data_IF_615862643807
#
_entry.id   IF_615862643807
#
_cell.length_a   1.000
_cell.length_b   1.000
_cell.length_c   1.000
_cell.angle_alpha   90.00
_cell.angle_beta   90.00
_cell.angle_gamma   90.00
#
_symmetry.space_group_name_H-M   'P 1'
#
loop_
_entity.id
_entity.type
_entity.pdbx_description
1 polymer ?
#
# COMPACT_ATOMS: atom_id res chain seq x y z
N UNK A 1 -8.13 10.66 -13.30
CA UNK A 1 -8.22 9.14 -13.52
C UNK A 1 -6.59 8.94 -14.37
N UNK A 2 -7.02 7.56 -14.46
CA UNK A 2 -5.70 6.82 -15.48
C UNK A 2 -6.35 7.44 -16.79
N UNK A 3 -5.22 7.32 -17.65
CA UNK A 3 -5.53 7.33 -19.05
C UNK A 3 -5.84 8.56 -19.85
N UNK A 4 -5.86 9.86 -18.73
CA UNK A 4 -6.18 11.19 -19.11
C UNK A 4 -4.80 11.46 -19.66
N UNK A 5 -4.36 12.44 -20.53
CA UNK A 5 -3.07 12.88 -20.65
C UNK A 5 -2.79 14.38 -20.08
N UNK A 6 -1.64 14.40 -19.65
CA UNK A 6 -0.98 15.20 -19.16
C UNK A 6 -1.33 16.46 -19.24
N UNK A 7 -1.66 17.38 -18.52
CA UNK A 7 -2.15 18.58 -18.48
C UNK A 7 -1.07 19.80 -18.77
N UNK A 8 0.09 19.37 -18.35
CA UNK A 8 1.19 19.93 -17.90
C UNK A 8 2.32 19.81 -17.88
N UNK A 9 3.31 19.32 -18.97
CA UNK A 9 4.84 18.66 -18.96
C UNK A 9 5.84 19.74 -18.53
N UNK A 10 6.90 19.51 -18.23
CA UNK A 10 7.77 20.47 -17.27
C UNK A 10 9.12 19.74 -17.93
N UNK A 11 10.33 20.18 -18.67
CA UNK A 11 11.49 19.46 -18.86
C UNK A 11 12.08 19.33 -17.82
N UNK A 12 13.04 18.56 -17.00
CA UNK A 12 14.05 18.56 -16.55
C UNK A 12 15.76 18.79 -17.06
N UNK A 13 16.26 19.74 -15.56
CA UNK A 13 18.01 20.10 -16.65
C UNK A 13 18.63 19.04 -15.89
N UNK A 14 19.48 19.09 -16.45
CA UNK A 14 20.88 17.53 -16.04
C UNK A 14 21.28 18.53 -14.66
N UNK A 15 21.86 18.02 -13.70
CA UNK A 15 22.67 18.95 -12.78
C UNK A 15 23.83 17.75 -12.32
N UNK A 16 25.10 18.49 -11.35
CA UNK A 16 26.14 18.47 -11.65
C UNK A 16 26.10 16.86 -10.60
N UNK A 17 25.72 16.59 -10.23
CA UNK A 17 25.52 14.97 -9.53
C UNK A 17 24.83 13.86 -10.09
N UNK A 18 24.39 14.30 -11.16
CA UNK A 18 24.01 13.24 -12.58
C UNK A 18 22.54 13.00 -12.41
N UNK A 19 21.97 13.95 -11.27
CA UNK A 19 20.74 13.73 -11.62
C UNK A 19 19.89 15.09 -12.07
N UNK A 20 18.69 14.58 -12.04
CA UNK A 20 17.89 15.63 -13.32
C UNK A 20 17.02 16.36 -12.72
N UNK A 21 16.39 17.63 -13.04
CA UNK A 21 15.87 18.63 -11.84
C UNK A 21 14.61 19.66 -12.61
N UNK A 22 13.86 19.53 -12.15
CA UNK A 22 12.73 20.42 -12.46
C UNK A 22 12.16 20.84 -11.45
N UNK A 23 11.84 22.42 -10.63
CA UNK A 23 10.84 22.65 -9.45
C UNK A 23 10.33 23.78 -10.84
N UNK A 24 8.54 23.36 -9.67
CA UNK A 24 7.19 23.74 -10.21
C UNK A 24 6.78 24.57 -9.11
N UNK A 25 6.48 25.54 -9.31
CA UNK A 25 6.21 26.79 -8.40
C UNK A 25 4.44 26.88 -8.52
N UNK A 26 4.43 25.97 -7.74
CA UNK A 26 3.06 25.62 -7.07
C UNK A 26 2.62 24.61 -6.18
N UNK A 27 1.53 24.42 -5.83
CA UNK A 27 0.77 23.50 -4.70
C UNK A 27 0.03 22.34 -5.82
N UNK A 28 1.04 21.05 -5.67
CA UNK A 28 0.21 20.61 -6.84
C UNK A 28 -0.22 19.08 -5.37
N UNK A 29 -0.52 19.34 -4.70
CA UNK A 29 -0.89 18.06 -3.58
C UNK A 29 -2.41 17.88 -4.09
N UNK A 30 -2.16 16.46 -4.14
CA UNK A 30 -3.07 15.72 -4.78
C UNK A 30 -3.30 15.37 -6.46
N UNK A 31 -1.94 15.95 -6.64
CA UNK A 31 -2.40 15.67 -8.19
C UNK A 31 -1.09 14.72 -8.25
N UNK A 32 -1.05 13.82 -10.01
CA UNK A 32 -0.34 12.81 -10.34
C UNK A 32 0.20 13.22 -11.05
N UNK A 33 1.94 12.67 -11.48
CA UNK A 33 2.94 12.59 -11.89
C UNK A 33 3.08 11.55 -12.78
N UNK A 34 3.68 11.85 -13.62
CA UNK A 34 4.99 10.74 -14.24
C UNK A 34 6.69 11.73 -14.40
N UNK A 35 7.13 10.41 -14.56
CA UNK A 35 8.65 10.40 -15.79
C UNK A 35 8.62 10.04 -17.17
N UNK A 36 9.13 10.98 -17.86
CA UNK A 36 8.98 10.65 -19.53
C UNK A 36 10.82 10.51 -20.04
N UNK A 37 11.55 9.66 -19.94
CA UNK A 37 12.94 9.93 -20.46
C UNK A 37 13.03 9.06 -21.35
N UNK A 38 14.30 9.99 -22.19
CA UNK A 38 14.48 10.33 -23.95
C UNK A 38 15.60 9.54 -24.04
N UNK A 39 16.19 8.68 -24.69
CA UNK A 39 17.38 7.86 -25.34
C UNK A 39 17.40 7.84 -26.39
N UNK A 40 18.26 8.17 -27.07
CA UNK A 40 18.77 8.11 -28.37
C UNK A 40 17.65 8.48 -29.15
N UNK A 41 16.89 9.49 -29.06
CA UNK A 41 16.08 9.97 -29.44
C UNK A 41 14.74 9.58 -29.51
N UNK A 42 14.08 8.59 -28.65
CA UNK A 42 13.37 7.71 -28.66
C UNK A 42 12.48 7.59 -26.97
N UNK A 43 11.71 8.04 -26.50
CA UNK A 43 10.56 8.26 -25.33
C UNK A 43 10.13 6.43 -25.30
N UNK A 44 10.62 6.49 -23.57
CA UNK A 44 10.40 5.28 -22.49
C UNK A 44 9.06 5.03 -22.14
N UNK A 45 8.47 5.39 -22.52
CA UNK A 45 6.85 5.32 -21.62
C UNK A 45 7.01 6.50 -20.37
N UNK A 46 5.88 6.20 -19.98
CA UNK A 46 5.67 6.91 -18.29
C UNK A 46 6.03 6.33 -17.69
N UNK A 47 6.71 6.50 -16.74
CA UNK A 47 6.86 5.42 -15.07
C UNK A 47 6.35 6.70 -14.03
N UNK A 48 5.88 5.95 -12.48
CA UNK A 48 5.80 7.28 -12.00
C UNK A 48 7.44 7.45 -11.20
N UNK A 49 8.42 6.99 -11.44
CA UNK A 49 9.71 6.96 -10.65
C UNK A 49 9.72 6.07 -9.53
N UNK A 50 11.50 5.87 -9.09
CA UNK A 50 11.74 4.52 -8.17
C UNK A 50 11.14 5.70 -6.59
N UNK A 51 11.10 6.59 -6.62
CA UNK A 51 11.07 7.57 -5.26
C UNK A 51 9.63 8.20 -5.05
N UNK A 52 8.97 7.26 -5.81
CA UNK A 52 7.08 8.09 -5.40
C UNK A 52 6.95 7.25 -4.10
N UNK A 53 5.98 7.94 -3.52
CA UNK A 53 5.64 7.24 -1.89
C UNK A 53 4.37 6.82 -1.69
N UNK A 54 3.39 7.01 -3.04
CA UNK A 54 2.38 6.13 -3.26
C UNK A 54 1.70 6.74 -4.71
N UNK A 55 0.97 5.72 -5.16
CA UNK A 55 0.71 5.40 -6.55
C UNK A 55 -0.93 5.10 -6.90
N UNK A 56 -1.06 5.71 -7.94
CA UNK A 56 -2.59 5.87 -8.64
C UNK A 56 -3.16 4.65 -9.12
N UNK A 57 -4.43 4.08 -9.20
CA UNK A 57 -4.45 2.57 -9.80
C UNK A 57 -3.55 1.97 -10.69
N UNK A 58 -3.55 0.87 -10.86
CA UNK A 58 -2.19 0.00 -11.39
C UNK A 58 -1.36 0.28 -11.64
N UNK A 59 -0.72 1.40 -10.30
CA UNK A 59 0.84 1.84 -9.78
C UNK A 59 1.26 2.64 -11.41
N UNK A 60 0.30 2.99 -12.26
CA UNK A 60 0.77 3.99 -13.36
C UNK A 60 1.84 5.20 -12.81
N UNK A 61 0.89 5.79 -12.10
CA UNK A 61 1.10 7.33 -11.80
C UNK A 61 1.62 7.60 -11.05
N UNK A 62 2.17 8.36 -9.92
CA UNK A 62 2.86 8.77 -8.71
C UNK A 62 1.75 9.79 -8.06
N UNK A 63 2.03 9.81 -7.14
CA UNK A 63 0.63 10.46 -6.25
C UNK A 63 2.17 11.63 -5.78
N UNK A 64 1.16 12.95 -5.52
CA UNK A 64 1.87 14.15 -4.94
C UNK A 64 0.88 13.89 -3.10
N UNK A 65 1.36 13.70 -2.34
CA UNK A 65 1.03 13.58 -0.77
C UNK A 65 1.90 14.53 -0.04
N UNK A 66 0.75 15.00 1.19
CA UNK A 66 1.73 15.64 2.54
C UNK A 66 1.32 13.76 3.39
N UNK A 67 2.51 13.22 3.29
CA UNK A 67 2.49 12.17 4.26
C UNK A 67 1.61 12.48 5.84
N UNK A 68 2.38 13.54 6.19
CA UNK A 68 2.05 13.71 7.27
C UNK A 68 0.30 14.03 7.47
N UNK A 69 -0.53 14.17 6.50
CA UNK A 69 -2.18 13.82 6.36
C UNK A 69 -2.71 12.76 6.35
N UNK A 70 -1.76 11.41 6.07
CA UNK A 70 -1.61 10.53 6.19
C UNK A 70 -1.46 9.68 7.48
N UNK A 71 -1.77 10.47 8.28
CA UNK A 71 -1.45 9.47 9.62
C UNK A 71 -2.66 9.51 10.14
N UNK A 72 -3.05 7.87 10.58
CA UNK A 72 -4.24 7.96 11.65
C UNK A 72 -4.47 8.84 12.97
N UNK A 73 -5.69 9.39 13.44
CA UNK A 73 -5.60 9.58 14.73
C UNK A 73 -5.09 8.68 15.79
N UNK A 74 -4.00 9.54 16.41
CA UNK A 74 -3.06 8.70 17.86
C UNK A 74 -1.88 7.68 17.53
N UNK A 75 -1.48 8.55 16.08
CA UNK A 75 -0.33 7.60 15.39
C UNK A 75 1.15 8.70 15.91
N UNK A 76 1.12 9.54 16.19
CA UNK A 76 1.97 10.18 16.50
C UNK A 76 2.50 9.46 18.27
N UNK A 77 1.49 9.11 18.71
CA UNK A 77 1.11 8.41 20.66
C UNK A 77 1.39 7.40 20.51
N UNK A 78 1.73 6.83 19.29
CA UNK A 78 1.67 5.12 19.18
C UNK A 78 3.05 4.50 19.57
N UNK A 79 2.90 3.91 20.63
CA UNK A 79 4.01 2.98 21.06
C UNK A 79 4.65 1.38 20.70
N UNK A 80 5.40 0.94 19.99
CA UNK A 80 5.99 0.12 19.71
C UNK A 80 5.93 -1.45 21.48
N UNK A 81 5.11 -1.92 21.36
CA UNK A 81 5.30 -3.19 22.29
C UNK A 81 6.82 -3.06 23.23
N UNK A 82 7.11 -3.37 24.02
CA UNK A 82 8.58 -3.88 24.43
C UNK A 82 8.52 -5.78 24.44
N UNK A 83 9.68 -5.85 23.99
CA UNK A 83 9.72 -8.03 23.78
C UNK A 83 10.92 -7.72 25.17
N UNK A 84 11.19 -8.41 26.05
CA UNK A 84 12.06 -9.06 26.82
C UNK A 84 13.32 -9.37 26.19
N UNK A 85 12.85 -10.64 25.63
CA UNK A 85 13.61 -11.10 24.51
C UNK A 85 13.59 -11.34 23.11
N UNK A 86 14.24 -11.39 22.26
CA UNK A 86 14.01 -12.11 20.82
C UNK A 86 13.87 -13.56 21.02
N UNK A 87 14.01 -14.53 22.12
CA UNK A 87 13.14 -15.60 22.12
C UNK A 87 11.83 -15.75 22.52
N UNK A 88 10.95 -14.35 22.96
CA UNK A 88 9.42 -14.34 23.03
C UNK A 88 8.75 -13.96 21.89
N UNK A 89 9.43 -13.81 20.82
CA UNK A 89 8.75 -14.17 19.59
C UNK A 89 7.97 -14.97 18.85
N UNK A 90 6.89 -14.71 18.85
CA UNK A 90 5.78 -15.24 18.43
C UNK A 90 5.22 -14.81 17.23
N UNK A 91 5.63 -15.94 15.79
CA UNK A 91 4.96 -14.52 14.78
C UNK A 91 4.16 -15.69 14.44
N UNK A 92 3.07 -15.20 13.71
CA UNK A 92 2.19 -15.70 13.00
C UNK A 92 1.75 -14.77 11.77
N UNK A 93 1.43 -15.60 10.43
CA UNK A 93 2.05 -15.11 8.87
C UNK A 93 0.75 -15.44 8.01
N UNK A 94 0.13 -14.65 7.68
CA UNK A 94 -1.42 -14.34 7.33
C UNK A 94 -1.30 -13.63 5.71
N UNK A 95 -1.88 -14.15 4.82
CA UNK A 95 -2.18 -13.06 3.69
C UNK A 95 -3.81 -12.18 4.21
N UNK A 96 -3.68 -10.61 3.86
CA UNK A 96 -4.31 -9.83 4.50
C UNK A 96 -5.78 -10.02 3.67
N UNK A 97 -5.88 -10.81 2.42
CA UNK A 97 -7.65 -10.71 2.21
C UNK A 97 -8.44 -12.43 3.05
N UNK A 98 -7.10 -13.20 2.94
CA UNK A 98 -7.92 -14.62 3.88
C UNK A 98 -8.41 -14.82 5.40
N UNK A 99 -7.72 -13.21 6.03
CA UNK A 99 -7.68 -13.31 7.61
C UNK A 99 -9.29 -13.27 7.54
N UNK A 100 -9.80 -12.50 6.95
CA UNK A 100 -11.16 -11.94 7.02
C UNK A 100 -12.47 -12.31 6.45
N UNK A 101 -12.05 -13.01 4.52
CA UNK A 101 -13.11 -12.88 3.81
C UNK A 101 -13.75 -14.03 4.03
N UNK A 102 -13.74 -15.03 4.76
CA UNK A 102 -14.51 -15.83 5.26
C UNK A 102 -16.09 -15.27 5.36
N UNK A 103 -17.01 -15.94 4.88
CA UNK A 103 -18.16 -15.20 5.32
C UNK A 103 -18.90 -15.63 7.10
N UNK A 104 -18.21 -16.36 7.56
CA UNK A 104 -18.17 -16.79 8.97
C UNK A 104 -17.09 -15.89 10.08
N UNK A 105 -16.47 -15.10 9.02
CA UNK A 105 -15.53 -14.36 10.04
C UNK A 105 -16.33 -13.47 11.22
N UNK A 106 -17.39 -13.03 11.35
CA UNK A 106 -18.05 -11.64 11.51
C UNK A 106 -17.62 -10.59 11.08
N UNK A 107 -16.35 -10.44 10.55
CA UNK A 107 -15.67 -9.15 10.31
C UNK A 107 -16.74 -8.72 9.00
N UNK A 108 -17.06 -6.94 8.87
CA UNK A 108 -17.47 -6.35 8.34
C UNK A 108 -16.76 -6.01 7.50
N UNK A 109 -15.96 -5.84 7.09
CA UNK A 109 -14.70 -5.45 6.33
C UNK A 109 -13.50 -6.51 5.25
N UNK A 110 -14.57 -7.81 5.48
CA UNK A 110 -14.00 -8.66 5.49
C UNK A 110 -13.18 -8.50 3.62
N UNK A 111 -11.99 -9.02 4.00
CA UNK A 111 -10.81 -9.03 2.46
C UNK A 111 -9.77 -7.40 2.71
N UNK A 112 -10.34 -6.78 3.44
CA UNK A 112 -9.84 -4.99 3.39
C UNK A 112 -8.44 -5.11 4.56
N UNK A 113 -8.25 -3.51 3.96
CA UNK A 113 -7.18 -3.50 4.85
C UNK A 113 -7.47 -3.37 6.72
N UNK A 114 -8.76 -2.37 7.05
CA UNK A 114 -9.74 -2.51 7.77
C UNK A 114 -10.07 -3.57 8.88
N UNK A 115 -9.77 -4.83 7.94
CA UNK A 115 -10.34 -5.77 8.51
C UNK A 115 -9.39 -6.16 10.24
N UNK A 116 -8.46 -5.54 9.80
CA UNK A 116 -7.43 -5.74 10.78
C UNK A 116 -7.48 -5.01 12.56
N UNK A 117 -8.68 -3.79 11.91
CA UNK A 117 -8.87 -2.58 13.06
C UNK A 117 -10.32 -3.17 13.96
N UNK A 118 -11.06 -4.20 12.88
CA UNK A 118 -12.26 -4.48 14.00
C UNK A 118 -11.99 -5.53 15.46
N UNK A 119 -12.41 -5.19 16.65
CA UNK A 119 -12.61 -5.80 17.45
C UNK A 119 -14.00 -6.09 18.06
N UNK A 120 -13.80 -6.96 18.74
CA UNK A 120 -15.24 -7.85 19.11
C UNK A 120 -15.89 -8.72 18.29
N UNK A 121 -15.18 -9.04 16.73
CA UNK A 121 -15.85 -10.14 15.73
C UNK A 121 -15.52 -11.54 16.75
N UNK A 122 -16.43 -12.44 15.88
CA UNK A 122 -16.90 -13.69 16.37
C UNK A 122 -17.51 -14.27 15.78
N UNK A 123 -17.47 -15.57 15.27
CA UNK A 123 -17.73 -16.69 14.14
C UNK A 123 -19.08 -16.75 15.02
N UNK A 124 -19.32 -18.05 13.99
CA UNK A 124 -20.92 -18.56 13.90
C UNK A 124 -21.06 -19.04 15.62
N UNK A 125 -19.86 -19.68 15.75
CA UNK A 125 -19.78 -20.46 17.15
C UNK A 125 -19.58 -19.38 18.25
N UNK A 126 -20.01 -18.42 18.16
CA UNK A 126 -19.74 -17.59 19.25
C UNK A 126 -17.96 -17.66 19.91
N UNK A 127 -16.81 -17.60 18.52
CA UNK A 127 -15.40 -18.27 19.34
C UNK A 127 -14.52 -17.00 18.34
N UNK A 128 -14.09 -16.39 19.21
CA UNK A 128 -13.37 -14.94 18.50
C UNK A 128 -12.53 -15.23 17.75
N UNK A 129 -12.49 -14.08 16.80
CA UNK A 129 -12.06 -14.20 15.47
C UNK A 129 -11.03 -12.68 14.99
N UNK A 130 -10.32 -12.47 14.14
CA UNK A 130 -9.77 -11.57 13.71
C UNK A 130 -8.41 -10.96 14.83
N UNK A 131 -8.53 -9.79 15.40
CA UNK A 131 -7.07 -9.26 16.02
C UNK A 131 -7.30 -9.76 17.35
N UNK A 132 -8.35 -10.07 17.76
CA UNK A 132 -8.57 -10.87 19.66
C UNK A 132 -8.32 -12.17 19.32
N UNK A 133 -8.71 -12.76 18.25
CA UNK A 133 -8.42 -14.66 18.05
C UNK A 133 -6.82 -14.46 18.12
N UNK A 134 -5.90 -13.19 17.47
CA UNK A 134 -4.83 -13.08 17.98
C UNK A 134 -3.74 -13.15 19.00
N UNK A 135 -4.40 -11.75 19.43
CA UNK A 135 -4.32 -11.81 21.30
C UNK A 135 -4.44 -13.10 21.95
N UNK A 136 -5.46 -14.02 21.81
CA UNK A 136 -6.35 -15.19 22.81
C UNK A 136 -4.98 -15.96 22.20
N UNK A 137 -4.23 -16.09 21.11
CA UNK A 137 -3.03 -17.10 20.95
C UNK A 137 -1.78 -16.53 20.65
N UNK A 138 -1.79 -15.22 21.73
CA UNK A 138 -0.34 -14.65 22.17
C UNK A 138 0.59 -14.40 21.26
N UNK A 139 -0.05 -14.12 19.96
CA UNK A 139 1.18 -13.78 18.89
C UNK A 139 1.27 -11.96 19.37
N UNK A 140 2.74 -12.20 19.31
CA UNK A 140 3.46 -11.06 19.10
C UNK A 140 3.47 -10.21 17.99
N UNK A 141 3.89 -10.72 17.13
CA UNK A 141 4.17 -10.03 15.85
C UNK A 141 3.31 -11.20 14.43
N UNK A 142 2.64 -10.25 13.72
CA UNK A 142 2.09 -10.27 12.38
C UNK A 142 2.72 -10.20 11.14
N UNK A 143 3.35 -11.40 10.83
CA UNK A 143 4.21 -11.07 9.56
C UNK A 143 2.62 -11.14 8.09
N UNK A 144 2.28 -10.10 7.30
CA UNK A 144 1.71 -10.21 6.82
C UNK A 144 2.41 -10.61 5.08
N UNK A 145 1.87 -11.07 4.37
CA UNK A 145 2.44 -11.70 3.22
C UNK A 145 2.24 -10.01 1.70
N UNK A 146 3.00 -9.91 1.04
CA UNK A 146 3.19 -8.70 0.31
C UNK A 146 2.03 -8.64 0.02
N UNK A 147 1.52 -6.84 0.25
CA UNK A 147 0.67 -6.18 0.44
C UNK A 147 0.55 -5.18 -0.18
N UNK A 148 2.01 -4.82 -1.41
CA UNK A 148 1.93 -3.87 -1.93
C UNK A 148 0.66 -3.54 -3.27
N UNK A 149 0.99 -2.68 -4.06
CA UNK A 149 0.37 -2.98 -5.99
C UNK A 149 0.71 -4.13 -6.39
N UNK A 150 -0.11 -4.96 -6.25
CA UNK A 150 0.37 -6.51 -7.21
C UNK A 150 -0.22 -5.99 -9.18
N UNK A 151 1.14 -6.89 -9.71
CA UNK A 151 0.82 -6.54 -11.68
C UNK A 151 0.47 -6.84 -12.25
N UNK A 152 -0.09 -8.35 -11.25
CA UNK A 152 -1.38 -9.14 -12.04
C UNK A 152 -2.96 -8.94 -11.84
N UNK A 153 -2.99 -7.97 -11.02
CA UNK A 153 -4.36 -7.54 -10.76
C UNK A 153 -4.81 -6.13 -11.24
N UNK A 154 -5.95 -6.26 -12.11
CA UNK A 154 -6.41 -5.02 -12.41
C UNK A 154 -7.45 -4.12 -11.31
N UNK A 155 -6.98 -3.09 -11.03
CA UNK A 155 -7.73 -2.61 -9.83
C UNK A 155 -8.87 -1.84 -10.36
N UNK A 156 -9.14 -1.59 -12.07
CA UNK A 156 -10.15 -1.65 -12.02
C UNK A 156 -11.50 -2.34 -12.65
N UNK A 157 -10.96 -3.89 -12.11
CA UNK A 157 -11.64 -4.40 -12.65
C UNK A 157 -12.04 -6.14 -10.95
N UNK A 158 -12.22 -5.00 -9.57
CA UNK A 158 -12.01 -5.54 -8.21
C UNK A 158 -13.29 -6.86 -8.09
N UNK A 159 -13.99 -6.58 -8.93
CA UNK A 159 -15.20 -7.52 -8.90
C UNK A 159 -14.91 -8.92 -10.17
N UNK A 160 -13.86 -9.40 -10.46
CA UNK A 160 -13.05 -10.54 -10.96
C UNK A 160 -12.52 -11.65 -9.79
N UNK A 161 -12.33 -10.43 -9.27
CA UNK A 161 -12.01 -11.39 -7.04
C UNK A 161 -10.86 -11.74 -7.55
N UNK A 162 -9.80 -11.71 -8.05
CA UNK A 162 -8.47 -12.15 -8.75
C UNK A 162 -7.68 -12.44 -7.34
N UNK A 163 -7.57 -13.36 -6.82
CA UNK A 163 -6.67 -14.06 -5.68
C UNK A 163 -5.00 -13.56 -6.37
N UNK A 164 -3.81 -12.88 -5.27
CA UNK A 164 -2.75 -12.92 -5.76
C UNK A 164 -1.95 -12.87 -4.61
N UNK A 165 -0.98 -13.32 -4.22
CA UNK A 165 -0.68 -14.26 -3.11
C UNK A 165 0.67 -12.80 -2.96
N UNK A 166 0.59 -11.87 -3.61
CA UNK A 166 1.77 -10.56 -2.99
C UNK A 166 3.03 -10.94 -3.64
N UNK A 167 3.26 -11.64 -4.03
CA UNK A 167 4.80 -12.02 -4.58
C UNK A 167 5.09 -11.14 -6.18
N UNK A 168 4.07 -10.48 -6.45
CA UNK A 168 4.35 -9.76 -8.12
C UNK A 168 4.22 -8.09 -7.68
N UNK A 169 4.98 -7.66 -7.35
CA UNK A 169 4.43 -6.10 -6.69
C UNK A 169 4.68 -5.56 -8.35
N UNK A 170 3.86 -4.60 -8.34
CA UNK A 170 4.20 -3.32 -9.38
C UNK A 170 4.93 -2.36 -9.18
N UNK A 171 5.01 -1.71 -7.75
CA UNK A 171 5.77 -0.81 -7.18
C UNK A 171 5.53 -1.00 -5.92
N UNK A 172 6.85 -1.17 -4.95
CA UNK A 172 7.52 -1.48 -4.21
C UNK A 172 7.18 -0.22 -2.61
N UNK A 173 6.49 0.40 -3.02
CA UNK A 173 6.50 1.84 -2.24
C UNK A 173 4.86 2.16 -1.88
#
# INVERSE_FOLDING_TARGET
GDGGHAYETVSMEPSEDGTWKAKVEKDLKGKFYTFNVKINDKWLGDTPGINAKAVGVNGKRAAILDMKSTDPEGWADDKRPALASPADVIIYEMHHRDFSIDPSSGIKNKGKFLALTEQGTVSLDNLSTGIDHLKELGVTHVHILPSYDYASVDETKLDENKYNWGYDPQNYN
#
